data_IF_774640070306
#
_entry.id   IF_774640070306
#
_cell.length_a   1.000
_cell.length_b   1.000
_cell.length_c   1.000
_cell.angle_alpha   90.00
_cell.angle_beta   90.00
_cell.angle_gamma   90.00
#
_symmetry.space_group_name_H-M   'P 1'
#
loop_
_entity.id
_entity.type
_entity.pdbx_description
1 polymer ?
#
# COMPACT_ATOMS: atom_id res chain seq x y z
N UNK A 1 20.29 0.83 -5.16
CA UNK A 1 19.18 1.56 -4.91
C UNK A 1 19.74 2.91 -5.50
N UNK A 2 18.79 3.69 -6.23
CA UNK A 2 18.42 5.17 -7.01
C UNK A 2 17.57 5.81 -6.62
N UNK A 3 17.21 6.73 -5.92
CA UNK A 3 16.07 7.56 -5.61
C UNK A 3 15.58 8.82 -6.39
N UNK A 4 14.82 8.69 -6.97
CA UNK A 4 14.49 9.98 -7.56
C UNK A 4 13.21 10.88 -7.01
N UNK A 5 13.62 12.08 -6.91
CA UNK A 5 12.84 13.06 -5.99
C UNK A 5 12.08 13.89 -7.00
N UNK A 6 10.81 13.78 -6.95
CA UNK A 6 9.46 14.47 -8.03
C UNK A 6 9.31 15.49 -7.32
N UNK A 7 9.64 16.60 -8.10
CA UNK A 7 9.53 18.22 -7.70
C UNK A 7 8.55 18.92 -7.63
N UNK A 8 7.16 18.40 -7.06
CA UNK A 8 5.56 18.95 -7.00
C UNK A 8 5.47 20.01 -5.79
N UNK A 9 6.43 20.91 -5.82
CA UNK A 9 6.32 21.88 -4.31
C UNK A 9 5.90 21.18 -2.86
N UNK A 10 5.50 21.65 -2.19
CA UNK A 10 4.79 20.79 -1.09
C UNK A 10 3.78 19.24 -0.98
N UNK A 11 3.50 19.09 -2.40
CA UNK A 11 3.75 17.33 -2.39
C UNK A 11 4.53 16.40 -3.03
N UNK A 12 6.09 17.59 -2.68
CA UNK A 12 7.34 16.67 -3.48
C UNK A 12 6.85 15.35 -3.02
N UNK A 13 8.01 13.90 -3.40
CA UNK A 13 7.84 12.82 -3.00
C UNK A 13 9.30 11.80 -3.66
N UNK A 14 9.95 10.85 -2.91
CA UNK A 14 11.23 9.86 -3.27
C UNK A 14 10.29 9.00 -4.01
N UNK A 15 10.79 8.42 -4.97
CA UNK A 15 10.81 7.23 -5.73
C UNK A 15 12.15 6.57 -5.67
N UNK A 16 12.10 5.21 -4.86
CA UNK A 16 13.07 4.17 -4.52
C UNK A 16 12.86 3.41 -5.44
N UNK A 17 14.50 3.28 -6.72
CA UNK A 17 14.46 2.00 -7.45
C UNK A 17 15.36 0.92 -7.41
N UNK A 18 14.71 -0.41 -6.96
CA UNK A 18 15.73 -1.07 -6.77
C UNK A 18 15.52 -2.64 -6.82
N UNK A 19 16.50 -3.75 -6.61
CA UNK A 19 15.83 -4.89 -5.48
C UNK A 19 15.62 -5.25 -4.43
N UNK A 20 14.70 -6.32 -4.33
CA UNK A 20 14.26 -6.39 -3.02
C UNK A 20 14.11 -5.26 -1.91
N UNK A 21 13.41 -4.21 -2.54
CA UNK A 21 12.90 -3.34 -1.68
C UNK A 21 11.50 -3.08 -0.71
N UNK A 22 10.64 -4.27 -1.10
CA UNK A 22 9.25 -4.44 -0.80
C UNK A 22 9.62 -5.14 1.14
N UNK A 23 10.56 -6.03 1.42
CA UNK A 23 11.01 -5.85 2.61
C UNK A 23 11.75 -5.18 3.58
N UNK A 24 11.69 -3.47 2.93
CA UNK A 24 13.01 -2.61 3.67
C UNK A 24 11.96 -0.99 3.80
N UNK A 25 10.73 -1.93 5.18
CA UNK A 25 9.82 -1.07 6.31
C UNK A 25 10.35 0.40 6.47
N UNK A 26 11.55 0.27 6.21
CA UNK A 26 12.21 1.95 6.79
C UNK A 26 12.43 2.65 5.53
N UNK A 27 11.57 2.49 4.15
CA UNK A 27 11.54 3.55 3.17
C UNK A 27 9.94 3.92 3.50
N UNK A 28 9.22 3.49 4.23
CA UNK A 28 7.57 3.43 3.82
C UNK A 28 7.11 4.64 5.21
N UNK A 29 7.93 3.85 6.61
CA UNK A 29 7.52 4.15 7.93
C UNK A 29 7.37 6.01 8.01
N UNK A 30 8.80 6.46 6.83
CA UNK A 30 9.24 8.55 7.09
C UNK A 30 7.51 8.45 6.88
N UNK A 31 7.04 8.47 5.81
CA UNK A 31 5.71 8.38 5.51
C UNK A 31 4.37 8.45 5.75
N UNK A 32 4.26 7.57 7.29
CA UNK A 32 3.53 6.92 7.76
C UNK A 32 2.93 7.46 8.53
N UNK A 33 1.57 8.81 8.34
CA UNK A 33 1.32 9.49 9.21
C UNK A 33 0.77 9.03 11.14
N UNK A 34 0.23 7.43 11.13
CA UNK A 34 -0.30 6.62 11.76
C UNK A 34 0.51 4.93 11.68
N UNK A 35 1.01 4.09 13.10
CA UNK A 35 1.16 3.15 12.55
C UNK A 35 0.25 1.86 12.10
N UNK A 36 -0.23 2.23 11.65
CA UNK A 36 -1.45 1.56 10.55
C UNK A 36 -2.12 2.09 9.00
N UNK A 37 -1.80 0.78 8.69
CA UNK A 37 -1.57 0.45 6.91
C UNK A 37 -2.75 0.02 6.21
N UNK A 38 -3.60 0.36 5.26
CA UNK A 38 -4.53 -0.21 4.33
C UNK A 38 -3.88 -0.83 2.81
N UNK A 39 -3.44 -1.83 2.81
CA UNK A 39 -3.05 -2.64 1.39
C UNK A 39 -4.23 -2.60 0.54
N UNK A 40 -4.10 -2.35 -0.83
CA UNK A 40 -4.87 -3.03 -1.55
C UNK A 40 -4.21 -3.24 -3.01
N UNK A 41 -4.65 -4.47 -2.99
CA UNK A 41 -3.59 -5.42 -4.16
C UNK A 41 -5.12 -6.05 -5.13
N UNK A 42 -4.53 -6.59 -5.92
CA UNK A 42 -5.35 -8.11 -6.89
C UNK A 42 -4.58 -9.23 -6.21
N UNK A 43 -5.57 -10.21 -7.06
CA UNK A 43 -5.73 -11.54 -6.68
C UNK A 43 -3.98 -12.17 -7.42
N UNK A 44 -3.76 -11.60 -8.28
CA UNK A 44 -2.62 -11.94 -9.06
C UNK A 44 -1.25 -11.50 -8.34
N UNK A 45 -1.00 -10.25 -7.97
CA UNK A 45 -0.03 -9.60 -7.09
C UNK A 45 -0.04 -10.19 -5.93
N UNK A 46 -1.06 -10.09 -4.89
CA UNK A 46 -1.03 -10.29 -3.77
C UNK A 46 -0.46 -11.74 -3.07
N UNK A 47 -0.74 -12.85 -3.61
CA UNK A 47 -0.06 -13.66 -3.52
C UNK A 47 1.61 -14.15 -3.60
N UNK A 48 2.10 -13.11 -4.50
CA UNK A 48 3.23 -12.80 -4.88
C UNK A 48 4.27 -11.92 -3.86
N UNK A 49 3.65 -10.83 -3.07
CA UNK A 49 3.86 -9.35 -3.12
C UNK A 49 3.90 -9.08 -1.34
N UNK A 50 2.01 -9.64 -1.49
CA UNK A 50 1.50 -8.83 0.38
C UNK A 50 2.12 -9.24 1.21
N UNK A 51 2.64 -10.85 1.22
CA UNK A 51 3.16 -11.52 2.47
C UNK A 51 4.81 -10.56 2.92
N UNK A 52 5.31 -10.28 1.94
CA UNK A 52 6.53 -9.84 2.27
C UNK A 52 6.84 -8.53 2.49
N UNK A 53 5.69 -7.61 2.27
CA UNK A 53 5.52 -6.10 2.72
C UNK A 53 4.78 -6.12 3.72
N UNK A 54 3.91 -7.06 4.05
CA UNK A 54 3.16 -7.50 5.16
C UNK A 54 3.76 -7.78 6.67
N UNK A 55 4.45 -8.35 6.54
CA UNK A 55 5.85 -8.64 7.20
C UNK A 55 6.71 -7.63 7.60
N UNK A 56 7.18 -7.42 6.87
CA UNK A 56 8.07 -6.35 6.90
C UNK A 56 7.29 -5.21 7.53
N UNK A 57 6.27 -4.74 7.50
CA UNK A 57 5.58 -3.28 8.26
C UNK A 57 5.53 -4.34 9.61
N UNK A 58 4.89 -5.34 9.79
CA UNK A 58 4.48 -5.76 11.22
C UNK A 58 5.79 -5.97 12.07
N UNK A 59 6.95 -6.49 11.53
CA UNK A 59 7.96 -6.53 12.09
C UNK A 59 8.64 -5.15 12.35
N UNK A 60 8.04 -3.87 11.83
CA UNK A 60 7.94 -2.80 12.20
C UNK A 60 6.83 -2.15 12.79
N UNK A 61 6.42 -3.36 13.67
CA UNK A 61 4.98 -2.06 14.71
C UNK A 61 3.86 -1.63 13.97
N UNK A 62 4.09 -1.66 12.62
CA UNK A 62 2.93 -1.47 11.91
C UNK A 62 1.85 -1.82 11.71
N UNK A 63 0.47 -1.88 12.12
CA UNK A 63 -0.98 -2.75 12.09
C UNK A 63 -0.79 -2.46 10.55
N UNK A 64 -1.38 -4.06 10.20
CA UNK A 64 -1.34 -4.27 8.77
C UNK A 64 -2.70 -4.46 8.61
N UNK A 65 -3.98 -4.03 7.56
CA UNK A 65 -4.79 -4.66 6.77
C UNK A 65 -4.60 -4.92 5.74
N UNK A 66 -5.78 -5.71 4.64
CA UNK A 66 -5.00 -6.05 3.47
C UNK A 66 -6.86 -6.84 2.98
N UNK A 67 -6.99 -5.65 1.38
CA UNK A 67 -8.00 -6.16 0.45
C UNK A 67 -7.73 -6.65 -1.15
N UNK A 68 -7.68 -7.42 -1.17
CA UNK A 68 -7.82 -8.14 -2.59
C UNK A 68 -8.50 -7.87 -3.62
N UNK A 69 -8.52 -7.58 -4.37
CA UNK A 69 -9.57 -7.20 -5.69
C UNK A 69 -8.98 -8.35 -7.20
N UNK A 70 -10.36 -8.57 -7.62
CA UNK A 70 -10.34 -9.36 -8.59
C UNK A 70 -9.38 -8.48 -9.69
N UNK A 71 -8.62 -9.16 -10.76
CA UNK A 71 -7.64 -8.61 -11.42
C UNK A 71 -8.35 -8.37 -12.69
N UNK A 72 -7.58 -7.13 -13.17
CA UNK A 72 -8.41 -7.17 -14.75
C UNK A 72 -8.94 -5.70 -14.93
N UNK A 73 -8.56 -4.77 -16.05
CA UNK A 73 -9.46 -3.27 -16.00
C UNK A 73 -10.74 -3.31 -16.24
N UNK A 74 -11.47 -3.94 -16.17
CA UNK A 74 -13.01 -4.40 -16.24
C UNK A 74 -13.29 -4.06 -14.73
N UNK A 75 -12.30 -4.59 -13.55
CA UNK A 75 -12.73 -3.88 -12.00
C UNK A 75 -12.40 -2.75 -11.64
N UNK A 76 -11.61 -2.25 -12.85
CA UNK A 76 -11.45 -0.25 -12.45
C UNK A 76 -13.00 0.30 -12.41
N UNK A 77 -13.56 0.07 -11.46
CA UNK A 77 -14.82 0.34 -11.64
C UNK A 77 -15.10 0.80 -10.23
N UNK A 78 -16.99 1.49 -9.85
CA UNK A 78 -17.09 2.15 -8.52
C UNK A 78 -17.61 0.72 -7.80
N UNK A 79 -17.91 -0.49 -8.45
CA UNK A 79 -18.18 -1.54 -7.26
C UNK A 79 -16.78 -2.06 -6.22
N UNK A 80 -16.04 -2.17 -7.55
CA UNK A 80 -14.75 -2.29 -7.08
C UNK A 80 -13.93 -1.70 -5.59
N UNK A 81 -14.08 0.05 -6.04
CA UNK A 81 -13.87 1.13 -5.35
C UNK A 81 -14.93 0.77 -4.13
N UNK A 82 -15.87 0.25 -3.85
CA UNK A 82 -16.99 0.15 -2.63
C UNK A 82 -16.45 -0.94 -1.75
N UNK A 83 -15.53 -1.70 -2.32
CA UNK A 83 -15.00 -3.11 -1.61
C UNK A 83 -14.36 -3.02 -0.94
N UNK A 84 -13.09 -1.34 -1.46
CA UNK A 84 -11.72 -0.86 -0.63
C UNK A 84 -12.61 -0.31 0.76
N UNK A 85 -14.03 0.77 0.06
CA UNK A 85 -14.40 1.67 1.17
C UNK A 85 -14.98 0.47 2.24
N UNK A 86 -15.90 -0.88 2.19
CA UNK A 86 -16.43 -1.52 2.94
C UNK A 86 -15.20 -2.02 4.11
N UNK A 87 -14.03 -2.23 3.11
CA UNK A 87 -12.85 -3.02 4.13
C UNK A 87 -12.46 -1.74 4.90
N UNK A 88 -12.11 -0.69 4.66
CA UNK A 88 -11.81 0.75 5.46
C UNK A 88 -12.47 0.98 6.50
N UNK A 89 -13.83 0.80 6.28
CA UNK A 89 -14.82 1.04 7.37
C UNK A 89 -14.80 -0.27 8.27
N UNK A 90 -14.80 -1.46 8.07
CA UNK A 90 -14.86 -3.19 8.44
C UNK A 90 -13.30 -2.48 9.73
N UNK A 91 -12.95 -2.34 9.31
CA UNK A 91 -11.67 -2.14 9.85
C UNK A 91 -11.32 -0.94 11.30
N UNK A 92 -11.92 0.32 10.59
CA UNK A 92 -12.20 1.33 11.08
C UNK A 92 -10.81 2.36 11.09
N UNK A 93 -10.78 2.13 9.82
CA UNK A 93 -9.49 3.24 9.29
C UNK A 93 -10.14 4.60 9.35
N UNK A 94 -8.86 5.56 9.71
CA UNK A 94 -8.83 7.09 10.23
C UNK A 94 -8.41 7.37 8.73
N UNK A 95 -8.88 8.90 8.67
CA UNK A 95 -7.96 9.88 8.05
C UNK A 95 -6.32 9.81 7.61
N UNK A 96 -6.38 9.21 8.55
CA UNK A 96 -4.40 9.56 8.89
C UNK A 96 -4.15 8.18 8.45
N UNK A 97 -5.11 6.82 8.31
CA UNK A 97 -4.57 5.63 7.79
C UNK A 97 -4.13 5.56 6.31
N UNK A 98 -2.58 5.35 6.13
CA UNK A 98 -2.20 5.11 4.84
C UNK A 98 -2.37 3.77 3.67
N UNK A 99 -2.94 4.27 2.75
CA UNK A 99 -3.27 3.33 1.68
C UNK A 99 -2.06 3.25 0.91
N UNK A 100 -1.81 1.71 0.79
CA UNK A 100 -0.62 1.45 0.20
C UNK A 100 -1.62 0.39 -1.44
N UNK A 101 -0.71 1.36 -2.16
CA UNK A 101 -1.39 0.41 -3.22
C UNK A 101 -0.66 0.06 -4.04
N UNK A 102 -0.50 -1.92 -4.12
CA UNK A 102 0.25 -3.06 -4.66
C UNK A 102 -0.02 -3.81 -5.92
N UNK A 103 0.30 -3.03 -7.23
CA UNK A 103 -0.44 -4.06 -7.81
C UNK A 103 0.42 -2.83 -8.99
N UNK A 104 -0.01 -3.72 -10.28
CA UNK A 104 -0.02 -2.54 -11.42
C UNK A 104 -0.67 -1.34 -11.47
N UNK A 105 -1.10 -0.24 -12.78
CA UNK A 105 -1.62 0.88 -12.58
C UNK A 105 -3.39 0.75 -13.14
#
# INVERSE_FOLDING_TARGET
MQTLNVALGDRAYPIHIGRSLLGRADLILPHLRTRRVAIVTNDTVGPLYLEVLSTALAQAGVGVSAVSLPDGEAYKDWETLNRIFDMLLAERCERSTTLIALGGG
#
